data_IF_360355668448
#
_entry.id   IF_360355668448
#
_cell.length_a   1.000
_cell.length_b   1.000
_cell.length_c   1.000
_cell.angle_alpha   90.00
_cell.angle_beta   90.00
_cell.angle_gamma   90.00
#
_symmetry.space_group_name_H-M   'P 1'
#
loop_
_entity.id
_entity.type
_entity.pdbx_description
1 polymer ?
#
# COMPACT_ATOMS: atom_id res chain seq x y z
N UNK A 1 0.94 18.24 -18.41
CA UNK A 1 -0.03 18.53 -17.49
C UNK A 1 -1.16 19.48 -16.80
N UNK A 2 -0.41 20.86 -16.74
CA UNK A 2 -0.69 22.38 -16.32
C UNK A 2 -1.76 22.65 -17.94
N UNK A 3 -1.56 21.98 -18.76
CA UNK A 3 -2.69 21.84 -20.22
C UNK A 3 -3.86 21.18 -19.57
N UNK A 4 -3.48 19.90 -18.94
CA UNK A 4 -4.68 18.72 -18.68
C UNK A 4 -4.63 18.39 -17.63
N UNK A 5 -5.90 19.03 -16.81
CA UNK A 5 -6.13 19.20 -15.08
C UNK A 5 -6.95 17.90 -14.87
N UNK A 6 -7.78 17.64 -15.97
CA UNK A 6 -8.14 16.90 -15.86
C UNK A 6 -7.90 15.10 -15.41
N UNK A 7 -7.05 14.78 -16.93
CA UNK A 7 -6.01 13.61 -16.98
C UNK A 7 -4.93 13.40 -15.70
N UNK A 8 -4.35 14.50 -15.09
CA UNK A 8 -3.95 14.80 -14.46
C UNK A 8 -4.70 14.24 -12.92
N UNK A 9 -5.67 14.69 -12.78
CA UNK A 9 -6.75 14.25 -11.58
C UNK A 9 -7.01 12.39 -11.54
N UNK A 10 -7.34 12.25 -13.17
CA UNK A 10 -7.93 10.98 -13.32
C UNK A 10 -6.31 10.09 -12.49
N UNK A 11 -5.09 10.42 -13.09
CA UNK A 11 -3.39 9.66 -12.88
C UNK A 11 -3.79 10.07 -11.26
N UNK A 12 -4.01 11.00 -10.61
CA UNK A 12 -3.90 10.62 -9.02
C UNK A 12 -5.06 9.88 -8.49
N UNK A 13 -6.13 9.65 -8.56
CA UNK A 13 -6.88 8.78 -8.48
C UNK A 13 -6.30 7.21 -8.70
N UNK A 14 -5.42 6.94 -9.54
CA UNK A 14 -4.86 5.63 -9.93
C UNK A 14 -3.67 5.32 -8.98
N UNK A 15 -3.02 7.03 -8.59
CA UNK A 15 -1.77 6.81 -8.10
C UNK A 15 -1.91 6.49 -6.70
N UNK A 16 -2.52 7.44 -5.96
CA UNK A 16 -3.70 7.31 -4.37
C UNK A 16 -3.53 5.77 -4.01
N UNK A 17 -4.67 5.13 -4.33
CA UNK A 17 -4.42 3.67 -3.98
C UNK A 17 -3.49 2.66 -3.66
N UNK A 18 -2.60 2.95 -5.35
CA UNK A 18 -1.08 2.49 -5.39
C UNK A 18 0.05 2.61 -4.60
N UNK A 19 -0.26 3.76 -3.91
CA UNK A 19 0.72 4.27 -2.69
C UNK A 19 0.38 4.24 -1.45
N UNK A 20 -1.01 3.78 -1.18
CA UNK A 20 -1.75 3.56 -0.08
C UNK A 20 -1.28 2.13 0.41
N UNK A 21 -1.32 1.07 -0.78
CA UNK A 21 -0.60 -0.13 -0.71
C UNK A 21 0.67 -0.75 -0.72
N UNK A 22 1.23 0.34 -1.70
CA UNK A 22 2.60 0.34 -1.29
C UNK A 22 3.17 1.75 -1.70
N UNK A 23 4.32 2.09 -0.78
CA UNK A 23 5.13 3.45 -0.49
C UNK A 23 5.83 3.50 -1.62
N UNK A 24 6.39 2.51 -2.12
CA UNK A 24 7.42 2.49 -3.38
C UNK A 24 6.65 2.77 -4.72
N UNK A 25 5.33 2.79 -5.08
CA UNK A 25 4.53 2.73 -5.89
C UNK A 25 4.40 4.38 -6.44
N UNK A 26 5.05 5.26 -6.21
CA UNK A 26 5.08 6.66 -6.61
C UNK A 26 5.55 6.47 -8.58
N UNK A 27 4.57 7.33 -8.89
CA UNK A 27 4.59 7.14 -10.23
C UNK A 27 6.34 8.07 -10.78
N UNK A 28 6.86 8.89 -10.30
CA UNK A 28 8.24 9.54 -10.56
C UNK A 28 9.00 8.71 -9.29
N UNK A 29 9.04 7.27 -8.88
CA UNK A 29 9.70 7.11 -8.65
C UNK A 29 10.23 7.65 -6.96
N UNK A 30 10.81 8.93 -6.95
CA UNK A 30 11.10 9.12 -5.19
C UNK A 30 9.76 10.31 -5.11
N UNK A 31 9.45 11.11 -6.34
CA UNK A 31 8.18 11.85 -6.29
C UNK A 31 6.70 11.30 -6.71
N UNK A 32 5.69 11.73 -5.75
CA UNK A 32 4.21 11.09 -6.49
C UNK A 32 3.80 12.02 -7.35
N UNK A 33 3.15 11.92 -8.03
CA UNK A 33 2.15 13.08 -8.96
C UNK A 33 1.78 14.04 -8.36
N UNK A 34 1.42 14.04 -6.82
CA UNK A 34 0.54 14.86 -6.05
C UNK A 34 1.87 16.03 -5.59
N UNK A 35 2.76 15.50 -5.02
CA UNK A 35 3.80 16.10 -4.98
C UNK A 35 4.40 17.04 -5.58
N UNK A 36 4.07 16.61 -7.18
CA UNK A 36 4.97 17.29 -8.00
C UNK A 36 3.81 18.58 -8.78
N UNK A 37 2.77 17.85 -8.62
CA UNK A 37 1.45 19.00 -9.01
C UNK A 37 1.51 20.38 -7.71
N UNK A 38 1.54 20.25 -6.27
CA UNK A 38 2.16 20.86 -5.78
C UNK A 38 3.25 21.67 -5.87
N UNK A 39 4.21 21.35 -5.78
CA UNK A 39 5.57 22.21 -6.77
C UNK A 39 5.39 23.17 -7.49
N UNK A 40 4.63 22.30 -8.88
CA UNK A 40 4.54 23.55 -9.75
C UNK A 40 3.42 23.92 -9.57
N UNK A 41 2.10 24.29 -8.52
CA UNK A 41 1.43 25.23 -8.38
C UNK A 41 0.02 25.37 -8.97
N UNK A 42 0.09 23.98 -9.54
CA UNK A 42 -0.76 23.27 -10.21
C UNK A 42 -2.30 22.79 -9.26
N UNK A 43 -2.86 24.00 -8.71
CA UNK A 43 -3.92 24.16 -7.29
C UNK A 43 -5.42 23.42 -8.35
N UNK A 44 -5.71 24.04 -9.62
CA UNK A 44 -6.88 23.42 -10.15
C UNK A 44 -6.73 21.96 -10.47
N UNK A 45 -5.86 21.38 -11.02
CA UNK A 45 -5.35 19.72 -11.00
C UNK A 45 -5.70 18.88 -9.71
N UNK A 46 -5.34 19.53 -8.73
CA UNK A 46 -4.99 19.28 -7.07
C UNK A 46 -7.07 19.47 -6.25
N UNK A 47 -6.99 20.44 -6.72
CA UNK A 47 -8.69 20.48 -6.56
C UNK A 47 -9.47 19.65 -7.22
N UNK A 48 -9.61 19.09 -8.41
CA UNK A 48 -10.68 18.66 -9.26
C UNK A 48 -10.56 17.10 -8.71
N UNK A 49 -9.06 16.88 -8.86
CA UNK A 49 -8.67 15.48 -7.53
C UNK A 49 -9.52 15.10 -6.22
N UNK A 50 -9.18 16.23 -5.57
CA UNK A 50 -9.64 16.17 -4.31
C UNK A 50 -11.53 15.94 -4.03
N UNK A 51 -11.57 17.18 -5.49
CA UNK A 51 -13.13 16.67 -5.35
C UNK A 51 -13.93 15.43 -6.24
N UNK A 52 -13.10 14.53 -6.71
CA UNK A 52 -13.56 13.17 -7.26
C UNK A 52 -13.28 12.07 -6.33
N UNK A 53 -12.00 12.81 -5.09
CA UNK A 53 -12.04 11.86 -4.92
C UNK A 53 -13.13 11.69 -3.15
N UNK A 54 -13.34 12.56 -3.22
CA UNK A 54 -14.71 12.66 -2.32
C UNK A 54 -15.64 11.75 -2.47
N UNK A 55 -15.71 11.63 -4.20
CA UNK A 55 -17.15 10.96 -4.22
C UNK A 55 -16.68 10.03 -4.46
N UNK A 56 -15.42 8.83 -4.76
CA UNK A 56 -15.40 7.30 -4.66
C UNK A 56 -15.63 7.06 -2.96
N UNK A 57 -16.13 5.56 -3.06
CA UNK A 57 -16.48 4.62 -2.19
C UNK A 57 -14.97 4.20 -2.08
N UNK A 58 -15.14 3.68 -0.65
CA UNK A 58 -14.10 3.95 0.37
C UNK A 58 -13.85 2.48 0.23
N UNK A 59 -12.37 1.89 0.88
CA UNK A 59 -12.49 0.65 1.55
C UNK A 59 -11.60 0.63 2.63
N UNK A 60 -11.39 -0.07 3.54
CA UNK A 60 -10.24 -1.05 4.37
C UNK A 60 -9.91 -1.89 3.98
N UNK A 61 -8.66 -2.12 3.80
CA UNK A 61 -7.40 -3.39 3.40
C UNK A 61 -6.60 -4.02 4.27
N UNK A 62 -7.02 -5.12 4.07
CA UNK A 62 -5.14 -5.98 4.64
C UNK A 62 -4.61 -5.55 3.87
N UNK A 63 -3.45 -5.42 4.11
CA UNK A 63 -2.30 -5.63 3.17
C UNK A 63 -1.16 -6.18 3.89
N UNK A 64 -0.78 -7.46 3.16
CA UNK A 64 0.45 -8.65 3.75
C UNK A 64 1.38 -8.48 2.75
N UNK A 65 2.65 -8.01 2.68
CA UNK A 65 3.71 -8.44 2.05
C UNK A 65 4.94 -8.99 2.24
N UNK A 66 5.23 -10.03 1.81
CA UNK A 66 7.07 -10.79 1.89
C UNK A 66 7.92 -10.33 1.16
N UNK A 67 9.06 -10.14 1.51
CA UNK A 67 10.01 -9.59 0.44
C UNK A 67 10.96 -10.56 0.88
N UNK A 68 11.70 -11.33 -0.06
CA UNK A 68 12.26 -12.85 0.00
C UNK A 68 13.52 -12.20 0.05
N UNK A 69 14.53 -13.14 0.28
CA UNK A 69 16.09 -13.00 -0.20
C UNK A 69 16.49 -13.28 -1.10
N UNK A 70 17.39 -12.64 -1.99
CA UNK A 70 17.91 -13.04 -3.50
C UNK A 70 18.59 -13.90 -3.33
N UNK A 71 19.16 -14.95 -4.16
CA UNK A 71 19.64 -15.81 -4.20
C UNK A 71 21.65 -15.28 -4.15
N UNK A 72 23.01 -15.94 -3.66
CA UNK A 72 24.04 -15.42 -3.68
C UNK A 72 24.40 -16.61 -5.07
N UNK A 73 24.56 -15.41 -6.48
CA UNK A 73 25.41 -16.08 -7.31
C UNK A 73 26.32 -16.62 -7.63
N UNK A 74 27.37 -17.37 -6.93
CA UNK A 74 27.65 -17.90 -6.47
C UNK A 74 27.85 -19.01 -5.81
N UNK A 75 27.45 -18.98 -4.36
CA UNK A 75 26.82 -19.85 -3.14
C UNK A 75 25.46 -20.53 -3.34
N UNK A 76 24.43 -20.03 -4.64
CA UNK A 76 23.21 -20.15 -5.08
C UNK A 76 22.46 -20.10 -3.66
N UNK A 77 23.17 -19.90 -2.32
CA UNK A 77 22.29 -19.86 -0.90
C UNK A 77 21.62 -18.42 -0.93
N UNK A 78 20.43 -18.24 0.18
CA UNK A 78 20.19 -17.22 0.14
C UNK A 78 20.73 -16.30 0.76
N UNK A 79 21.16 -15.13 0.46
CA UNK A 79 21.63 -13.95 1.11
C UNK A 79 20.52 -13.19 1.34
N UNK A 80 20.83 -12.79 3.08
CA UNK A 80 19.65 -11.95 4.09
C UNK A 80 19.91 -10.29 3.60
N UNK A 81 21.06 -10.36 3.25
CA UNK A 81 21.17 -8.63 3.14
C UNK A 81 21.18 -8.27 1.30
N UNK A 82 20.48 -9.23 0.90
CA UNK A 82 20.38 -8.96 -0.82
C UNK A 82 18.64 -9.04 -1.34
N UNK A 83 17.31 -8.28 -1.38
CA UNK A 83 16.69 -8.24 -1.53
C UNK A 83 16.46 -9.33 -2.99
N UNK A 84 15.55 -10.14 -2.69
CA UNK A 84 14.94 -10.94 -3.85
C UNK A 84 13.40 -10.67 -4.39
N UNK A 85 12.62 -11.35 -4.93
CA UNK A 85 11.54 -11.19 -5.22
C UNK A 85 10.41 -10.74 -4.05
N UNK A 86 9.08 -9.88 -4.61
CA UNK A 86 8.48 -9.16 -3.60
C UNK A 86 6.97 -10.01 -3.69
N UNK A 87 6.50 -10.56 -2.72
CA UNK A 87 5.01 -11.31 -2.73
C UNK A 87 4.13 -10.23 -2.35
N UNK A 88 2.87 -10.41 -2.26
CA UNK A 88 1.80 -9.66 -1.76
C UNK A 88 0.87 -10.51 -1.55
N UNK A 89 -0.45 -10.03 -0.24
CA UNK A 89 -1.57 -10.67 0.08
C UNK A 89 -2.58 -8.90 0.10
N UNK A 90 -3.39 -8.88 -0.55
CA UNK A 90 -4.61 -7.51 -0.35
C UNK A 90 -6.03 -8.40 -0.10
N UNK A 91 -6.43 -8.18 1.11
CA UNK A 91 -8.10 -8.46 1.56
C UNK A 91 -8.51 -6.68 1.43
N UNK A 92 -10.08 -7.06 1.01
CA UNK A 92 -10.76 -6.26 1.28
C UNK A 92 -11.55 -6.63 2.41
N UNK A 93 -11.62 -5.68 3.94
CA UNK A 93 -12.21 -6.23 5.18
C UNK A 93 -13.18 -5.15 5.32
N UNK A 94 -13.79 -4.22 4.91
CA UNK A 94 -14.47 -3.09 5.00
C UNK A 94 -14.43 -2.27 3.83
N UNK A 95 -16.08 -1.72 3.26
CA UNK A 95 -16.63 -0.62 2.45
C UNK A 95 -17.54 -0.25 2.79
N UNK A 96 -17.86 1.29 2.45
CA UNK A 96 -18.19 2.93 2.88
C UNK A 96 -18.16 3.90 2.39
N UNK A 97 -18.50 4.93 2.94
CA UNK A 97 -17.53 6.21 2.48
C UNK A 97 -16.71 6.24 2.79
N UNK A 98 -16.01 7.58 2.89
CA UNK A 98 -14.42 7.18 3.35
C UNK A 98 -14.37 7.81 4.36
N UNK A 99 -15.84 8.23 5.11
CA UNK A 99 -15.77 9.03 6.54
C UNK A 99 -15.92 7.64 7.41
N UNK A 100 -16.75 6.45 6.96
CA UNK A 100 -16.91 5.56 7.58
C UNK A 100 -15.84 4.69 7.41
N UNK A 101 -15.20 4.40 6.26
CA UNK A 101 -13.87 3.25 6.01
C UNK A 101 -12.95 4.21 6.82
N UNK A 102 -12.25 5.42 7.28
CA UNK A 102 -11.32 6.06 7.78
C UNK A 102 -12.13 6.05 9.57
N UNK A 103 -13.33 5.50 10.12
CA UNK A 103 -13.40 5.83 11.09
C UNK A 103 -13.17 4.31 11.46
N UNK A 104 -13.85 2.98 10.54
CA UNK A 104 -13.82 1.57 10.84
C UNK A 104 -11.61 1.66 11.60
N UNK A 105 -10.86 2.14 10.57
CA UNK A 105 -9.26 2.43 10.80
C UNK A 105 -9.30 2.52 11.77
N UNK A 106 -9.52 3.55 12.33
CA UNK A 106 -9.26 4.78 13.69
C UNK A 106 -10.00 3.78 14.57
N UNK A 107 -10.65 2.84 15.06
CA UNK A 107 -11.83 2.12 15.41
C UNK A 107 -11.00 0.89 16.01
N UNK A 108 -9.32 0.61 15.22
CA UNK A 108 -8.43 -0.40 15.63
C UNK A 108 -6.86 0.34 16.28
N UNK A 109 -7.12 1.33 16.03
CA UNK A 109 -5.99 1.83 16.33
C UNK A 109 -5.50 3.12 15.85
N UNK A 110 -4.11 3.47 15.80
CA UNK A 110 -3.38 5.24 15.13
C UNK A 110 -3.07 4.40 13.62
N UNK A 111 -3.60 5.28 12.95
CA UNK A 111 -2.65 4.98 11.35
C UNK A 111 -1.31 6.23 11.15
N UNK A 112 -0.29 5.55 11.14
CA UNK A 112 1.16 6.79 10.15
C UNK A 112 0.42 8.14 9.95
N UNK A 113 1.20 8.53 9.48
CA UNK A 113 1.13 9.91 8.54
C UNK A 113 0.68 9.83 7.02
N UNK A 114 1.12 8.24 6.72
CA UNK A 114 0.66 7.74 5.60
C UNK A 114 -0.51 7.22 5.40
N UNK A 115 -1.48 7.22 6.49
CA UNK A 115 -2.52 6.32 6.35
C UNK A 115 -2.85 4.89 6.77
N UNK A 116 -1.96 4.61 7.11
CA UNK A 116 -1.26 2.81 7.39
C UNK A 116 -1.28 2.80 8.98
N UNK A 117 -2.05 1.77 9.26
CA UNK A 117 -1.96 0.94 10.95
C UNK A 117 -1.24 -0.28 10.68
N UNK A 118 0.17 0.00 11.10
CA UNK A 118 0.99 -1.07 11.07
C UNK A 118 0.39 -2.19 12.53
N UNK A 119 0.77 -3.81 11.58
CA UNK A 119 0.35 -4.39 12.70
C UNK A 119 1.91 -5.22 12.75
N UNK A 120 2.36 -5.04 11.55
CA UNK A 120 4.37 -5.99 11.87
C UNK A 120 4.86 -4.87 10.61
N UNK A 121 6.11 -4.54 11.65
CA UNK A 121 6.84 -4.19 10.59
C UNK A 121 8.39 -4.36 10.70
N UNK A 122 8.52 -5.62 10.18
CA UNK A 122 9.99 -6.93 10.56
C UNK A 122 11.29 -5.19 9.74
N UNK A 123 12.66 -5.70 10.71
CA UNK A 123 13.74 -4.70 10.57
C UNK A 123 13.89 -4.53 8.87
N UNK A 124 14.27 -2.94 8.43
CA UNK A 124 14.89 -2.68 7.20
C UNK A 124 16.14 -3.58 6.82
N UNK A 125 16.13 -3.80 5.58
CA UNK A 125 17.24 -4.63 4.99
C UNK A 125 18.13 -5.89 5.26
N UNK A 126 17.19 -6.58 6.14
CA UNK A 126 17.22 -7.74 6.26
C UNK A 126 16.14 -8.93 5.61
N UNK A 127 16.45 -9.76 5.11
CA UNK A 127 15.61 -10.60 4.13
C UNK A 127 15.56 -12.36 5.28
N UNK A 128 14.38 -13.06 4.76
CA UNK A 128 12.99 -12.44 4.50
C UNK A 128 12.50 -11.72 5.55
N UNK A 129 11.80 -10.59 4.91
CA UNK A 129 11.11 -9.80 5.75
C UNK A 129 9.52 -9.87 5.57
N UNK A 130 8.90 -9.28 6.41
CA UNK A 130 7.34 -9.46 6.22
C UNK A 130 6.76 -7.98 6.63
N UNK A 131 5.19 -7.44 6.33
CA UNK A 131 4.91 -6.29 6.51
C UNK A 131 3.72 -6.32 6.64
N UNK A 132 2.82 -6.28 7.53
CA UNK A 132 1.28 -5.98 7.81
C UNK A 132 0.48 -4.72 8.09
N UNK A 133 -0.20 -4.25 7.60
CA UNK A 133 -0.62 -3.16 7.91
C UNK A 133 -2.44 -3.12 7.27
N UNK A 134 -3.19 -1.69 7.89
CA UNK A 134 -4.16 -1.96 7.47
C UNK A 134 -4.51 -0.57 6.85
N UNK A 135 -5.00 -0.11 5.63
CA UNK A 135 -5.13 1.36 4.60
C UNK A 135 -6.83 1.40 4.64
N UNK A 136 -7.17 2.48 4.48
CA UNK A 136 -8.02 2.69 4.15
C UNK A 136 -8.36 3.86 2.85
N UNK A 137 -8.48 3.37 1.33
CA UNK A 137 -8.53 4.06 0.36
C UNK A 137 -9.51 3.59 -0.86
N UNK A 138 -9.41 4.13 -1.76
CA UNK A 138 -10.66 3.91 -2.94
C UNK A 138 -10.87 2.66 -2.54
N UNK A 139 -12.12 2.35 -2.77
CA UNK A 139 -13.20 0.81 -3.30
C UNK A 139 -11.96 0.50 -4.69
N UNK A 140 -12.44 -0.96 -4.80
CA UNK A 140 -12.32 -1.51 -5.95
C UNK A 140 -11.21 -2.04 -6.28
N UNK A 141 -10.71 -2.08 -5.84
CA UNK A 141 -8.96 -3.44 -5.27
C UNK A 141 -9.62 -3.97 -5.57
N UNK A 142 -9.06 -5.44 -6.75
CA UNK A 142 -9.57 -7.29 -6.10
C UNK A 142 -8.83 -7.36 -5.18
N UNK A 143 -9.07 -8.90 -4.17
CA UNK A 143 -7.68 -9.45 -3.67
C UNK A 143 -7.49 -9.82 -4.52
N UNK A 144 -6.09 -9.81 -3.98
CA UNK A 144 -4.94 -10.64 -4.86
C UNK A 144 -3.94 -11.16 -4.02
N UNK A 145 -3.54 -12.61 -4.49
CA UNK A 145 -2.15 -13.57 -3.56
C UNK A 145 -2.33 -14.38 -4.18
N UNK A 146 -1.10 -14.97 -3.80
CA UNK A 146 -0.16 -15.78 -5.02
C UNK A 146 -0.51 -17.17 -3.87
N UNK A 147 -0.72 -18.14 -4.61
CA UNK A 147 -1.23 -19.66 -4.33
C UNK A 147 -0.90 -19.90 -2.79
N UNK A 148 0.44 -20.06 -2.81
CA UNK A 148 1.47 -20.21 -1.78
C UNK A 148 1.29 -19.62 -0.86
N UNK A 149 0.89 -17.71 -0.66
CA UNK A 149 1.39 -17.24 -0.14
C UNK A 149 0.99 -17.65 1.97
N UNK A 150 -0.19 -17.95 2.02
CA UNK A 150 -0.33 -18.13 3.69
C UNK A 150 0.94 -18.96 4.06
N UNK A 151 0.89 -20.57 2.92
CA UNK A 151 2.22 -21.26 3.50
C UNK A 151 3.70 -20.32 4.11
N UNK A 152 3.98 -19.56 3.30
CA UNK A 152 5.31 -18.67 2.94
C UNK A 152 4.96 -17.90 4.19
N UNK A 153 4.14 -17.01 4.55
CA UNK A 153 3.97 -16.48 5.53
C UNK A 153 3.88 -17.10 6.76
N UNK A 154 3.17 -17.73 7.13
CA UNK A 154 3.16 -19.27 8.14
C UNK A 154 4.68 -19.25 9.00
N UNK A 155 5.48 -19.39 7.55
CA UNK A 155 6.68 -19.67 7.31
C UNK A 155 8.04 -18.94 8.10
N UNK A 156 7.74 -17.55 7.34
CA UNK A 156 8.71 -16.74 7.85
C UNK A 156 7.72 -15.96 9.32
N UNK A 157 6.44 -15.61 9.86
CA UNK A 157 6.46 -14.90 10.73
C UNK A 157 5.84 -16.03 11.75
N UNK A 158 5.50 -17.02 11.31
CA UNK A 158 5.58 -18.28 12.64
C UNK A 158 3.83 -18.42 12.93
N UNK A 159 3.49 -18.56 13.82
CA UNK A 159 1.96 -18.48 14.78
C UNK A 159 1.65 -17.12 15.24
N UNK A 160 2.47 -16.06 15.28
CA UNK A 160 2.26 -14.81 16.05
C UNK A 160 2.12 -13.91 15.23
N UNK A 161 1.20 -12.70 15.03
CA UNK A 161 0.22 -12.35 16.26
C UNK A 161 -0.90 -11.60 15.54
N UNK A 162 -2.25 -12.17 15.20
CA UNK A 162 -3.53 -11.08 15.59
C UNK A 162 -4.74 -11.71 14.72
N UNK A 163 -5.71 -11.67 15.62
CA UNK A 163 -7.28 -11.93 15.11
C UNK A 163 -7.62 -12.25 14.20
N UNK A 164 -8.24 -13.27 13.83
CA UNK A 164 -9.70 -12.80 12.64
C UNK A 164 -9.82 -11.42 12.80
N UNK A 165 -9.49 -10.33 12.04
CA UNK A 165 -10.15 -9.00 11.82
C UNK A 165 -11.40 -9.18 11.17
#
# INVERSE_FOLDING_TARGET
MRESPDEAAIALLLEAPAIALNPRSKLFGTHSLLERLVADGNTLAVDLFHARLAQQPWSVYEVRRLHFAARGKESGRPDPLRKGTSWRSVRTLHTGSMNDACAWLAGRGYADDDGRLWLRQDLPDVYPRAEHFLVATTAGIAPKARPSFGQQWQRICGDDVLMDL
#
